data_IF_569295489163
#
_entry.id   IF_569295489163
#
_cell.length_a   1.000
_cell.length_b   1.000
_cell.length_c   1.000
_cell.angle_alpha   90.00
_cell.angle_beta   90.00
_cell.angle_gamma   90.00
#
_symmetry.space_group_name_H-M   'P 1'
#
loop_
_entity.id
_entity.type
_entity.pdbx_description
1 polymer ?
#
# COMPACT_ATOMS: atom_id res chain seq x y z
N UNK A 1 79.90 -19.28 50.74
CA UNK A 1 78.89 -18.88 51.34
C UNK A 1 79.45 -17.24 51.19
N UNK A 2 80.71 -17.11 50.39
CA UNK A 2 81.04 -15.75 50.24
C UNK A 2 80.18 -14.82 49.24
N UNK A 3 79.96 -15.42 48.08
CA UNK A 3 79.06 -15.05 47.38
C UNK A 3 77.77 -14.04 47.26
N UNK A 4 76.94 -15.02 48.08
CA UNK A 4 75.38 -14.42 48.28
C UNK A 4 75.15 -13.30 49.17
N UNK A 5 76.07 -12.78 50.04
CA UNK A 5 75.82 -11.95 50.86
C UNK A 5 76.36 -10.72 50.11
N UNK A 6 77.56 -10.96 49.35
CA UNK A 6 78.21 -9.45 47.80
C UNK A 6 76.88 -9.18 47.45
N UNK A 7 76.27 -10.55 46.79
CA UNK A 7 75.07 -10.10 45.86
C UNK A 7 73.89 -9.49 46.93
N UNK A 8 73.51 -10.17 47.60
CA UNK A 8 72.50 -9.35 48.58
C UNK A 8 72.71 -7.89 48.91
N UNK A 9 74.14 -7.36 49.29
CA UNK A 9 74.35 -5.88 49.83
C UNK A 9 74.64 -5.37 48.40
N UNK A 10 74.77 -5.62 47.45
CA UNK A 10 74.69 -5.15 46.03
C UNK A 10 72.93 -4.52 45.86
N UNK A 11 72.10 -5.14 45.83
CA UNK A 11 70.54 -5.65 45.69
C UNK A 11 69.89 -4.54 46.89
N UNK A 12 70.37 -4.67 48.24
CA UNK A 12 70.28 -3.96 48.76
C UNK A 12 70.41 -2.31 49.26
N UNK A 13 71.44 -2.15 48.47
CA UNK A 13 72.55 -0.63 47.87
C UNK A 13 71.48 0.00 46.84
N UNK A 14 71.12 -0.81 46.01
CA UNK A 14 70.15 -0.69 44.72
C UNK A 14 68.58 -0.62 44.86
N UNK A 15 67.85 -0.74 45.94
CA UNK A 15 67.09 -0.83 46.51
C UNK A 15 66.76 0.66 47.08
N UNK A 16 68.33 0.53 48.21
CA UNK A 16 68.02 2.18 48.71
C UNK A 16 68.18 3.11 47.91
N UNK A 17 68.88 3.32 47.02
CA UNK A 17 69.54 3.98 45.76
C UNK A 17 68.09 4.99 45.33
N UNK A 18 67.06 4.02 45.24
CA UNK A 18 65.97 3.86 45.03
C UNK A 18 65.30 4.32 45.43
N UNK A 19 65.03 4.23 46.49
CA UNK A 19 64.22 4.66 47.49
C UNK A 19 64.68 6.06 47.94
N UNK A 20 65.92 6.47 48.01
CA UNK A 20 66.48 7.65 47.78
C UNK A 20 66.30 8.51 46.95
N UNK A 21 65.73 8.28 45.74
CA UNK A 21 66.12 9.03 44.31
C UNK A 21 64.21 9.88 44.14
N UNK A 22 64.74 11.18 44.25
CA UNK A 22 63.50 12.25 44.20
C UNK A 22 63.48 12.20 42.73
N UNK A 23 63.73 11.94 41.68
CA UNK A 23 64.04 12.25 40.61
C UNK A 23 62.13 10.88 39.65
N UNK A 24 61.68 10.09 40.57
CA UNK A 24 60.96 9.40 40.31
C UNK A 24 59.23 9.89 40.87
N UNK A 25 59.45 11.03 41.51
CA UNK A 25 58.17 11.62 42.43
C UNK A 25 56.85 12.54 41.24
N UNK A 26 57.43 13.05 40.18
CA UNK A 26 56.99 13.18 38.54
C UNK A 26 55.99 11.86 37.86
N UNK A 27 57.01 10.64 38.42
CA UNK A 27 56.26 9.43 37.25
C UNK A 27 55.17 9.10 38.36
N UNK A 28 55.08 9.21 39.81
CA UNK A 28 53.74 8.88 40.42
C UNK A 28 52.88 9.63 40.34
N UNK A 29 53.02 10.71 40.06
CA UNK A 29 51.69 11.66 39.99
C UNK A 29 51.08 11.46 38.15
N UNK A 30 52.31 11.28 37.36
CA UNK A 30 52.44 10.74 35.85
C UNK A 30 50.95 9.55 35.76
N UNK A 31 51.11 8.80 36.55
CA UNK A 31 50.67 7.56 36.54
C UNK A 31 49.52 7.19 37.41
N UNK A 32 49.60 8.52 37.85
CA UNK A 32 47.84 8.41 38.76
C UNK A 32 46.93 9.22 37.92
N UNK A 33 47.34 10.18 37.08
CA UNK A 33 46.63 11.38 36.06
C UNK A 33 46.78 10.67 34.37
N UNK A 34 47.28 9.40 34.28
CA UNK A 34 47.03 8.68 33.25
C UNK A 34 45.78 7.94 33.14
N UNK A 35 45.23 7.19 34.57
CA UNK A 35 44.25 6.21 34.84
C UNK A 35 42.95 7.21 34.14
N UNK A 36 42.45 8.88 34.95
CA UNK A 36 41.12 9.72 34.56
C UNK A 36 41.56 10.17 32.72
N UNK A 37 42.87 10.37 32.47
CA UNK A 37 42.65 10.40 31.12
C UNK A 37 42.43 9.64 29.88
N UNK A 38 42.58 8.22 30.28
CA UNK A 38 42.51 7.33 29.85
C UNK A 38 41.12 6.70 30.02
N UNK A 39 40.45 7.28 31.04
CA UNK A 39 39.18 6.70 31.28
C UNK A 39 38.44 8.14 30.58
N UNK A 40 38.88 9.06 30.31
CA UNK A 40 37.95 9.83 29.82
C UNK A 40 37.95 9.73 28.03
N UNK A 41 38.89 9.59 27.56
CA UNK A 41 39.19 9.11 26.06
C UNK A 41 38.64 7.66 25.82
N UNK A 42 38.42 6.98 26.52
CA UNK A 42 37.55 5.94 26.16
C UNK A 42 36.48 5.83 26.53
N UNK A 43 35.72 6.65 27.14
CA UNK A 43 34.33 6.81 27.59
C UNK A 43 33.82 7.96 26.13
N UNK A 44 34.89 9.11 25.77
CA UNK A 44 34.34 9.68 24.50
C UNK A 44 34.59 8.67 23.51
N UNK A 45 35.34 7.52 23.38
CA UNK A 45 35.53 7.33 21.83
C UNK A 45 34.44 5.81 22.02
N UNK A 46 33.99 5.46 22.99
CA UNK A 46 33.36 4.53 22.79
C UNK A 46 32.05 4.77 22.75
N UNK A 47 31.87 5.76 23.85
CA UNK A 47 30.18 6.22 23.53
C UNK A 47 30.49 6.68 22.14
N UNK A 48 30.85 7.78 21.11
CA UNK A 48 31.04 8.08 20.50
C UNK A 48 30.33 7.26 19.14
N UNK A 49 31.21 5.69 19.38
CA UNK A 49 31.01 4.63 18.71
C UNK A 49 29.58 3.83 18.70
N UNK A 50 28.98 4.16 20.04
CA UNK A 50 27.99 3.43 20.51
C UNK A 50 26.94 4.30 19.96
N UNK A 51 26.74 5.50 20.25
CA UNK A 51 25.87 6.52 19.49
C UNK A 51 25.77 6.13 17.77
N UNK A 52 26.46 6.04 16.41
CA UNK A 52 26.96 5.96 15.55
C UNK A 52 26.53 4.98 15.34
N UNK A 53 26.56 3.18 16.17
CA UNK A 53 25.67 2.18 15.45
C UNK A 53 24.49 2.21 16.04
N UNK A 54 24.20 3.08 17.50
CA UNK A 54 22.57 3.25 17.78
C UNK A 54 21.69 3.87 16.27
N UNK A 55 21.76 5.09 16.17
CA UNK A 55 21.65 5.74 15.22
C UNK A 55 21.57 4.62 13.22
N UNK A 56 23.02 3.94 13.09
CA UNK A 56 22.53 2.78 11.91
C UNK A 56 21.87 1.48 12.37
N UNK A 57 21.56 1.45 13.64
CA UNK A 57 20.69 0.16 14.00
C UNK A 57 19.47 0.45 13.31
N UNK A 58 18.80 2.05 14.27
CA UNK A 58 17.67 2.81 14.02
C UNK A 58 17.08 2.60 12.65
N UNK A 59 18.25 3.09 11.68
CA UNK A 59 17.60 2.76 10.42
C UNK A 59 17.61 2.27 9.39
N UNK A 60 18.09 0.89 10.04
CA UNK A 60 17.98 -0.83 9.85
C UNK A 60 16.92 -1.16 10.31
N UNK A 61 16.53 -0.91 11.67
CA UNK A 61 15.34 -1.80 12.26
C UNK A 61 13.82 -0.66 11.12
N UNK A 62 13.76 0.73 11.21
CA UNK A 62 13.32 1.28 10.03
C UNK A 62 12.65 0.50 9.13
N UNK A 63 13.69 0.61 8.51
CA UNK A 63 13.31 -0.31 6.65
C UNK A 63 13.33 -1.53 6.98
N UNK A 64 13.87 -2.32 7.97
CA UNK A 64 13.27 -3.54 7.70
C UNK A 64 11.92 -3.89 8.32
N UNK A 65 11.82 -3.20 9.36
CA UNK A 65 10.11 -3.13 9.82
C UNK A 65 9.00 -2.85 8.72
N UNK A 66 9.51 -1.32 7.98
CA UNK A 66 8.76 -1.52 6.60
C UNK A 66 8.40 -2.27 5.51
N UNK A 67 9.54 -3.24 5.40
CA UNK A 67 9.80 -4.22 4.57
C UNK A 67 8.97 -5.69 5.12
N UNK A 68 9.21 -6.11 5.86
CA UNK A 68 8.71 -6.79 7.13
C UNK A 68 6.93 -6.81 7.02
N UNK A 69 6.70 -5.37 6.57
CA UNK A 69 4.87 -4.96 6.84
C UNK A 69 5.07 -4.91 5.28
N UNK A 70 5.42 -4.61 4.28
CA UNK A 70 5.10 -5.33 2.63
C UNK A 70 5.35 -6.52 2.34
N UNK A 71 6.04 -7.18 2.54
CA UNK A 71 5.68 -8.20 2.26
C UNK A 71 4.37 -9.23 2.60
N UNK A 72 4.41 -8.62 4.26
CA UNK A 72 2.54 -9.02 5.04
C UNK A 72 2.64 -10.96 4.80
N UNK A 73 3.90 -11.62 4.71
CA UNK A 73 3.69 -13.37 4.71
C UNK A 73 4.67 -14.19 5.65
N UNK A 74 3.61 -14.74 6.56
CA UNK A 74 4.11 -15.81 7.61
C UNK A 74 4.57 -16.74 7.28
N UNK A 75 4.57 -17.16 5.63
CA UNK A 75 4.63 -18.38 5.47
C UNK A 75 5.09 -18.47 3.84
N UNK A 76 6.20 -19.05 3.36
CA UNK A 76 6.97 -19.18 2.63
C UNK A 76 6.25 -19.90 1.56
N UNK A 77 5.17 -20.80 1.70
CA UNK A 77 4.19 -21.51 1.01
C UNK A 77 3.17 -21.16 0.16
N UNK A 78 3.09 -20.22 0.69
CA UNK A 78 1.68 -18.73 -0.14
C UNK A 78 2.26 -18.05 -0.87
N UNK A 79 3.96 -17.34 -0.50
CA UNK A 79 4.06 -16.42 -0.84
C UNK A 79 5.45 -16.25 -2.10
N UNK A 80 6.18 -17.33 -2.43
CA UNK A 80 7.40 -17.88 -3.22
C UNK A 80 8.34 -17.61 -2.06
N UNK A 81 8.92 -18.89 -1.54
CA UNK A 81 10.61 -18.76 -1.51
C UNK A 81 10.80 -17.83 -0.13
N UNK A 82 10.57 -16.41 0.55
CA UNK A 82 10.45 -15.82 1.43
C UNK A 82 9.26 -15.35 2.25
N UNK A 83 9.82 -15.23 3.74
CA UNK A 83 8.46 -14.90 4.41
C UNK A 83 9.30 -13.33 4.81
N UNK A 84 8.34 -12.73 5.66
CA UNK A 84 8.45 -11.33 6.20
C UNK A 84 10.03 -11.25 7.28
N UNK A 85 10.21 -12.61 8.03
CA UNK A 85 11.55 -12.02 8.03
C UNK A 85 12.31 -12.33 7.64
N UNK A 86 12.52 -13.18 6.28
CA UNK A 86 13.59 -13.15 5.55
C UNK A 86 13.81 -11.75 5.23
N UNK A 87 12.69 -11.15 4.53
CA UNK A 87 12.75 -9.69 3.93
C UNK A 87 13.32 -8.71 4.94
N UNK A 88 12.95 -8.85 6.43
CA UNK A 88 13.68 -8.00 7.56
C UNK A 88 14.75 -8.19 7.46
N UNK A 89 15.69 -9.51 7.47
CA UNK A 89 17.06 -9.51 7.07
C UNK A 89 17.77 -9.13 5.95
N UNK A 90 17.32 -9.30 4.88
CA UNK A 90 17.49 -9.11 3.83
C UNK A 90 17.89 -7.47 3.63
N UNK A 91 17.03 -6.28 4.67
CA UNK A 91 17.25 -5.30 4.29
C UNK A 91 17.79 -4.89 5.30
N UNK A 92 18.13 -5.28 6.70
CA UNK A 92 18.99 -5.05 7.68
C UNK A 92 20.48 -5.12 7.44
N UNK A 93 20.71 -6.63 6.15
CA UNK A 93 22.29 -6.79 5.65
C UNK A 93 22.72 -5.66 5.31
N UNK A 94 21.56 -4.46 4.13
CA UNK A 94 22.25 -3.50 3.91
C UNK A 94 22.96 -2.57 4.47
N UNK A 95 22.34 -2.13 5.65
CA UNK A 95 22.44 -1.59 6.52
C UNK A 95 24.10 -2.11 7.51
N UNK A 96 24.40 -3.56 7.05
CA UNK A 96 25.48 -4.13 7.91
C UNK A 96 24.99 -4.47 9.33
N UNK A 97 24.18 -4.63 9.49
CA UNK A 97 23.04 -5.65 10.11
C UNK A 97 22.71 -7.39 9.78
N UNK A 98 23.75 -7.83 9.76
CA UNK A 98 23.83 -9.02 9.37
C UNK A 98 23.16 -10.06 10.44
N UNK A 99 21.72 -10.67 10.11
CA UNK A 99 21.64 -11.15 11.18
C UNK A 99 22.69 -12.78 11.14
N UNK A 100 23.23 -13.51 12.56
CA UNK A 100 24.35 -14.59 13.06
C UNK A 100 25.17 -13.90 12.35
N UNK A 101 25.90 -12.75 12.25
CA UNK A 101 27.19 -12.31 11.99
C UNK A 101 27.34 -10.82 12.78
N UNK A 102 29.09 -10.68 13.06
CA UNK A 102 29.46 -9.85 13.89
C UNK A 102 28.34 -9.58 14.85
N UNK A 103 28.16 -10.55 16.14
CA UNK A 103 27.08 -10.57 17.13
C UNK A 103 25.60 -9.75 17.00
N UNK A 104 25.27 -9.24 15.45
CA UNK A 104 24.49 -8.88 15.40
C UNK A 104 22.85 -10.34 15.12
N UNK A 105 21.89 -9.31 15.87
CA UNK A 105 20.70 -10.59 15.61
C UNK A 105 19.42 -9.49 14.94
N UNK A 106 18.90 -9.77 14.38
CA UNK A 106 17.67 -8.90 13.67
C UNK A 106 16.86 -10.25 13.81
N UNK A 107 15.14 -9.98 14.94
CA UNK A 107 13.92 -10.59 14.83
C UNK A 107 12.78 -9.37 14.49
N UNK A 108 12.32 -10.29 13.57
CA UNK A 108 10.59 -9.56 12.88
C UNK A 108 9.79 -10.51 13.60
N UNK A 109 8.63 -9.83 13.96
CA UNK A 109 7.65 -10.57 14.94
C UNK A 109 6.28 -9.70 14.24
N UNK A 110 5.36 -10.54 13.34
CA UNK A 110 3.72 -10.14 13.05
C UNK A 110 2.62 -9.94 13.96
N UNK A 111 1.55 -9.56 13.76
CA UNK A 111 0.68 -9.84 14.57
C UNK A 111 0.76 -8.62 16.17
N UNK A 112 1.64 -7.85 16.03
CA UNK A 112 2.30 -6.89 17.38
C UNK A 112 0.80 -6.14 17.25
N UNK A 113 0.44 -5.38 18.23
CA UNK A 113 0.31 -4.61 19.06
C UNK A 113 0.49 -3.38 18.35
N UNK A 114 -0.31 -2.50 17.38
CA UNK A 114 0.43 -1.22 16.96
C UNK A 114 -0.01 -0.30 18.40
N UNK A 115 1.45 0.68 18.04
CA UNK A 115 1.53 1.97 19.20
C UNK A 115 0.33 2.80 19.62
N UNK A 116 -0.50 3.12 20.00
CA UNK A 116 -1.10 4.09 20.74
C UNK A 116 -1.45 5.05 20.33
N UNK A 117 -2.07 5.96 19.03
CA UNK A 117 -2.85 5.57 19.77
C UNK A 117 -4.20 4.43 18.88
N UNK A 118 -3.63 3.92 18.09
CA UNK A 118 -4.35 2.34 17.62
C UNK A 118 -4.77 1.40 17.89
N UNK A 119 -5.47 0.73 17.96
CA UNK A 119 -5.95 -0.26 18.98
C UNK A 119 -5.42 -1.81 17.66
N UNK A 120 -5.20 -1.28 16.69
CA UNK A 120 -4.90 -2.93 15.78
C UNK A 120 -3.55 -3.66 16.09
N UNK A 121 -4.07 -5.12 15.67
CA UNK A 121 -3.25 -6.19 16.01
C UNK A 121 -1.91 -6.25 14.89
N UNK A 122 -2.22 -5.97 13.66
CA UNK A 122 -1.48 -6.58 12.60
C UNK A 122 -0.12 -5.64 12.37
N UNK A 123 0.60 -5.19 13.33
CA UNK A 123 1.70 -4.57 12.91
C UNK A 123 3.03 -5.57 13.00
N UNK A 124 3.94 -5.09 12.67
CA UNK A 124 5.00 -5.78 12.60
C UNK A 124 5.80 -5.06 13.04
N UNK A 125 6.79 -5.74 13.89
CA UNK A 125 7.68 -5.38 14.90
C UNK A 125 9.31 -5.87 14.49
N UNK A 126 10.17 -4.94 14.01
CA UNK A 126 11.65 -5.74 14.07
C UNK A 126 12.83 -4.70 15.03
N UNK A 127 13.43 -5.80 15.43
CA UNK A 127 14.29 -5.49 16.28
C UNK A 127 15.48 -5.79 15.73
N UNK A 128 16.62 -4.86 15.93
CA UNK A 128 17.86 -5.19 15.38
C UNK A 128 18.61 -4.89 16.74
N UNK A 129 19.59 -5.80 17.10
CA UNK A 129 20.66 -6.16 18.21
C UNK A 129 21.87 -6.08 17.99
N UNK A 130 23.18 -5.48 18.39
CA UNK A 130 24.29 -5.52 18.09
C UNK A 130 25.35 -5.46 19.37
N UNK A 131 25.87 -6.33 19.50
CA UNK A 131 26.73 -6.26 21.00
C UNK A 131 28.21 -6.03 20.24
N UNK A 132 28.63 -4.38 21.21
CA UNK A 132 29.94 -3.80 20.61
C UNK A 132 30.59 -4.12 22.32
N UNK A 133 32.07 -4.91 21.63
CA UNK A 133 33.59 -5.18 22.84
C UNK A 133 33.29 -3.54 23.33
N UNK A 134 33.83 -4.00 24.45
CA UNK A 134 34.27 -2.72 25.50
C UNK A 134 35.66 -2.82 25.43
N UNK A 135 36.78 -1.82 25.29
CA UNK A 135 38.02 -1.88 25.46
C UNK A 135 38.58 -0.97 26.29
N UNK A 136 38.27 0.55 26.38
CA UNK A 136 39.04 1.36 27.44
C UNK A 136 38.52 1.73 28.04
N UNK A 137 37.02 1.76 28.34
CA UNK A 137 35.65 2.07 29.62
C UNK A 137 36.27 0.75 31.07
N UNK A 138 36.64 -0.06 30.09
CA UNK A 138 37.06 -1.28 31.40
C UNK A 138 37.88 -0.53 32.34
N UNK A 139 39.25 0.22 32.05
CA UNK A 139 39.62 0.88 32.91
C UNK A 139 39.30 1.23 34.38
N UNK A 140 38.29 1.57 34.11
CA UNK A 140 37.20 2.42 35.10
C UNK A 140 35.92 1.52 35.63
N UNK A 141 36.00 -0.04 34.88
CA UNK A 141 35.53 -0.83 35.58
C UNK A 141 33.92 -1.09 34.99
N UNK A 142 33.68 -0.11 33.99
CA UNK A 142 32.48 -0.22 33.01
C UNK A 142 32.48 -1.68 32.77
N UNK A 143 31.59 -2.57 33.31
CA UNK A 143 31.37 -3.87 32.77
C UNK A 143 29.90 -3.91 31.88
N UNK A 144 29.57 -2.89 30.84
CA UNK A 144 28.79 -2.66 29.61
C UNK A 144 27.17 -3.48 30.25
N UNK A 145 26.76 -4.20 29.19
CA UNK A 145 25.37 -4.80 29.71
C UNK A 145 25.45 -6.24 29.89
N UNK A 146 25.01 -6.36 31.61
CA UNK A 146 25.03 -7.52 32.01
C UNK A 146 24.77 -8.96 31.51
N UNK A 147 25.67 -9.63 31.59
CA UNK A 147 25.21 -10.78 30.93
C UNK A 147 25.51 -11.21 29.41
N UNK A 148 26.13 -9.83 29.07
CA UNK A 148 27.10 -9.94 27.53
C UNK A 148 28.18 -10.13 27.34
N UNK A 149 28.76 -10.76 27.05
CA UNK A 149 30.17 -11.14 26.30
C UNK A 149 29.97 -11.51 25.05
N UNK A 150 31.25 -10.35 24.28
CA UNK A 150 31.79 -10.50 22.78
C UNK A 150 33.28 -10.93 23.31
N UNK A 151 33.99 -12.20 22.42
CA UNK A 151 35.31 -12.76 22.39
C UNK A 151 35.88 -12.90 24.33
N UNK A 152 34.78 -13.36 24.93
CA UNK A 152 35.01 -13.43 26.31
C UNK A 152 35.40 -12.56 27.39
N UNK A 153 34.93 -11.10 26.75
CA UNK A 153 35.15 -10.02 27.56
C UNK A 153 33.51 -9.09 27.76
N UNK A 154 33.61 -8.49 29.12
CA UNK A 154 32.08 -7.59 28.75
C UNK A 154 31.96 -6.72 27.05
N UNK A 155 30.88 -6.24 27.27
CA UNK A 155 30.01 -5.58 26.41
C UNK A 155 29.05 -4.97 26.20
N UNK A 156 28.92 -3.82 25.21
CA UNK A 156 27.71 -3.06 25.50
C UNK A 156 26.61 -3.39 24.16
N UNK A 157 25.19 -3.41 24.86
CA UNK A 157 24.39 -3.95 23.49
C UNK A 157 23.79 -2.61 23.29
N UNK A 158 23.40 -2.67 22.02
CA UNK A 158 22.98 -1.38 21.18
C UNK A 158 21.43 -2.14 20.72
N UNK A 159 19.94 -1.87 20.78
CA UNK A 159 18.75 -2.30 20.76
C UNK A 159 18.23 -0.69 19.69
N UNK A 160 17.74 -1.96 18.33
CA UNK A 160 16.77 -0.77 17.65
C UNK A 160 15.54 -1.07 17.38
N UNK A 161 14.78 -0.33 17.72
CA UNK A 161 13.17 -1.25 17.63
C UNK A 161 11.97 -0.34 16.78
N UNK A 162 11.27 -0.89 15.44
CA UNK A 162 10.48 -0.36 14.49
C UNK A 162 9.18 -1.05 14.39
N UNK A 163 8.44 -0.09 14.49
CA UNK A 163 7.44 -1.25 14.04
C UNK A 163 6.55 -0.42 12.83
N UNK A 164 6.19 -1.25 12.11
CA UNK A 164 5.24 -0.69 10.91
C UNK A 164 3.54 -1.48 10.52
N UNK A 165 3.02 -1.21 9.96
CA UNK A 165 1.72 -1.20 9.71
C UNK A 165 1.43 -1.75 8.71
N UNK A 166 0.96 -3.20 8.29
CA UNK A 166 0.60 -3.10 7.12
C UNK A 166 -0.56 -2.56 6.34
N UNK A 167 -1.02 -2.54 5.10
CA UNK A 167 -1.97 -2.17 4.45
C UNK A 167 -3.10 -2.24 5.10
N UNK A 168 -3.77 -1.66 5.09
CA UNK A 168 -5.41 -1.81 5.86
C UNK A 168 -6.13 -2.50 4.85
N UNK A 169 -6.86 -3.50 4.87
CA UNK A 169 -7.62 -3.91 4.15
C UNK A 169 -8.94 -2.90 3.89
N UNK A 170 -8.64 -1.97 2.87
CA UNK A 170 -9.74 -1.00 2.35
C UNK A 170 -8.94 -0.07 1.40
N UNK A 171 -7.72 -0.24 1.71
CA UNK A 171 -6.57 0.79 1.07
C UNK A 171 -6.19 0.72 -0.57
N UNK A 172 -7.08 -0.43 -1.27
CA UNK A 172 -6.44 -1.01 -2.24
C UNK A 172 -6.26 -0.01 -3.58
N UNK A 173 -6.27 -0.60 -4.67
CA UNK A 173 -5.92 0.16 -5.96
C UNK A 173 -7.37 0.36 -6.40
N UNK A 174 -8.02 1.90 -6.45
CA UNK A 174 -8.98 2.23 -6.65
C UNK A 174 -9.02 2.44 -8.55
N UNK A 175 -7.98 2.26 -9.10
CA UNK A 175 -7.80 2.60 -10.46
C UNK A 175 -7.03 0.73 -10.91
N UNK A 176 -7.79 0.35 -11.76
CA UNK A 176 -7.01 -1.18 -12.42
C UNK A 176 -7.22 -0.67 -13.78
N UNK A 177 -5.87 -1.21 -14.72
CA UNK A 177 -6.35 -1.37 -16.22
C UNK A 177 -5.85 -3.34 -16.73
N UNK A 178 -6.57 -3.87 -16.71
CA UNK A 178 -6.76 -5.40 -17.36
C UNK A 178 -5.98 -5.67 -18.62
N UNK A 179 -5.56 -4.90 -19.36
CA UNK A 179 -5.33 -5.09 -20.56
C UNK A 179 -5.60 -6.25 -21.46
N UNK A 180 -6.75 -6.96 -21.84
CA UNK A 180 -6.75 -8.01 -22.43
C UNK A 180 -6.47 -7.67 -23.84
N UNK A 181 -6.38 -6.36 -24.32
CA UNK A 181 -5.95 -6.35 -25.72
C UNK A 181 -4.53 -6.36 -25.59
N UNK A 182 -3.34 -6.55 -24.68
CA UNK A 182 -2.34 -6.77 -25.07
C UNK A 182 -1.48 -5.73 -25.49
N UNK A 183 -2.03 -4.34 -25.25
CA UNK A 183 -1.47 -3.08 -25.70
C UNK A 183 -0.28 -3.31 -24.96
N UNK A 184 0.98 -2.65 -25.22
CA UNK A 184 2.09 -2.12 -24.66
C UNK A 184 1.45 -0.94 -23.48
N UNK A 185 1.32 0.04 -23.65
CA UNK A 185 0.58 1.17 -22.54
C UNK A 185 -0.78 0.97 -22.66
N UNK A 186 -1.12 0.34 -21.45
CA UNK A 186 -2.81 0.59 -21.13
C UNK A 186 -3.09 1.57 -19.91
N UNK A 187 -2.31 2.16 -19.46
CA UNK A 187 -2.96 3.37 -19.09
C UNK A 187 -2.13 4.91 -19.31
N UNK A 188 -2.50 5.50 -19.81
CA UNK A 188 -1.52 7.14 -20.03
C UNK A 188 -2.48 8.30 -19.67
N UNK A 189 -1.55 9.14 -19.39
CA UNK A 189 -2.26 10.70 -18.63
C UNK A 189 -1.72 11.61 -19.76
N UNK A 190 -2.49 12.51 -20.21
CA UNK A 190 -2.14 13.59 -21.42
C UNK A 190 -2.55 15.21 -20.73
N UNK A 191 -2.05 15.75 -19.61
CA UNK A 191 -2.42 17.08 -19.69
C UNK A 191 -3.65 17.16 -18.61
N UNK A 192 -3.50 16.40 -17.18
CA UNK A 192 -4.31 16.28 -16.31
C UNK A 192 -3.60 17.33 -14.99
N UNK A 193 -3.28 18.65 -15.31
CA UNK A 193 -2.51 18.90 -13.90
C UNK A 193 -3.48 19.36 -13.28
N UNK A 194 -4.70 19.09 -12.28
CA UNK A 194 -5.63 19.64 -11.37
C UNK A 194 -5.91 18.21 -11.36
N UNK A 195 -5.38 16.80 -11.40
CA UNK A 195 -5.59 14.83 -10.74
C UNK A 195 -5.29 15.24 -9.18
N UNK A 196 -6.30 14.67 -8.51
CA UNK A 196 -5.94 14.77 -6.95
C UNK A 196 -6.69 13.04 -6.88
N UNK A 197 -5.53 12.41 -7.20
CA UNK A 197 -5.65 11.05 -6.41
C UNK A 197 -5.00 10.18 -5.47
N UNK A 198 -4.86 11.54 -4.52
CA UNK A 198 -4.21 11.60 -2.95
C UNK A 198 -4.26 10.54 -2.34
N UNK A 199 -5.71 10.00 -2.41
CA UNK A 199 -5.81 7.85 -1.53
C UNK A 199 -6.48 7.27 -2.57
N UNK A 200 -5.78 7.26 -4.11
CA UNK A 200 -5.66 5.77 -5.08
C UNK A 200 -4.85 5.85 -5.32
N UNK A 201 -4.59 4.21 -5.22
CA UNK A 201 -3.57 3.81 -6.11
C UNK A 201 -4.01 3.14 -7.25
N UNK A 202 -2.65 2.72 -8.25
CA UNK A 202 -3.32 2.22 -9.55
C UNK A 202 -2.50 1.02 -9.73
N UNK A 203 -3.25 0.02 -10.45
CA UNK A 203 -2.55 -0.91 -10.52
C UNK A 203 -2.97 -1.08 -12.29
N UNK A 204 -1.40 -1.12 -13.12
CA UNK A 204 -1.90 -1.16 -14.33
C UNK A 204 -0.87 -2.83 -15.08
N UNK A 205 -1.90 -3.29 -15.88
CA UNK A 205 -1.16 -4.21 -16.22
C UNK A 205 -1.14 -4.09 -17.94
N UNK A 206 0.56 -4.08 -18.02
CA UNK A 206 1.51 -3.17 -19.05
C UNK A 206 2.11 -2.23 -18.68
N UNK A 207 2.35 -1.03 -19.38
CA UNK A 207 3.24 -0.09 -19.09
C UNK A 207 2.27 1.34 -18.43
N UNK A 208 2.57 2.15 -18.07
CA UNK A 208 1.68 3.70 -17.46
C UNK A 208 3.01 4.69 -17.80
N UNK A 209 2.39 5.91 -18.90
CA UNK A 209 2.88 6.44 -18.79
C UNK A 209 2.30 8.44 -18.29
N UNK A 210 2.43 8.78 -17.76
CA UNK A 210 1.39 10.03 -16.78
C UNK A 210 2.36 11.46 -17.30
N UNK A 211 3.24 11.19 -19.07
CA UNK A 211 4.04 12.57 -19.41
C UNK A 211 4.52 13.84 -18.36
N UNK A 212 5.31 13.23 -17.46
CA UNK A 212 5.74 14.46 -16.08
C UNK A 212 4.72 14.82 -15.16
N UNK A 213 3.94 13.84 -14.42
CA UNK A 213 3.05 14.40 -13.69
C UNK A 213 2.33 13.10 -12.68
N UNK A 214 2.29 12.93 -11.28
CA UNK A 214 2.19 11.83 -11.00
C UNK A 214 0.35 11.78 -10.36
N UNK A 215 0.11 12.71 -10.77
CA UNK A 215 -1.56 12.34 -10.92
C UNK A 215 -1.94 12.89 -9.11
N UNK A 216 -0.95 12.98 -8.47
CA UNK A 216 -0.90 12.72 -7.13
C UNK A 216 -1.49 11.42 -6.68
N UNK A 217 -1.08 10.37 -7.48
CA UNK A 217 -1.41 8.71 -7.05
C UNK A 217 -0.34 8.34 -6.40
N UNK A 218 -0.97 7.69 -5.20
CA UNK A 218 -0.17 7.37 -3.90
C UNK A 218 1.11 6.59 -4.10
N UNK A 219 0.69 5.47 -4.89
CA UNK A 219 1.37 4.29 -5.45
C UNK A 219 0.96 3.90 -6.72
N UNK A 220 1.95 3.86 -7.68
CA UNK A 220 1.45 3.18 -8.84
C UNK A 220 2.01 1.78 -9.72
N UNK A 221 1.65 0.89 -9.23
CA UNK A 221 2.09 -0.66 -9.55
C UNK A 221 1.75 -0.87 -10.78
N UNK A 222 2.70 -1.50 -11.64
CA UNK A 222 2.84 -1.99 -13.14
C UNK A 222 3.24 -3.21 -13.82
N UNK A 223 2.60 -3.76 -14.04
CA UNK A 223 3.38 -5.49 -14.86
C UNK A 223 4.81 -5.07 -15.70
N UNK A 224 4.72 -3.45 -16.53
CA UNK A 224 5.65 -3.49 -17.16
C UNK A 224 6.41 -2.55 -16.46
N UNK A 225 6.46 -1.30 -17.72
CA UNK A 225 7.06 0.03 -16.83
C UNK A 225 6.27 1.46 -16.63
N UNK A 226 6.79 2.11 -16.01
CA UNK A 226 6.04 3.03 -15.15
C UNK A 226 6.89 4.79 -15.65
N UNK A 227 6.38 5.56 -15.91
CA UNK A 227 6.83 6.69 -16.44
C UNK A 227 6.20 7.93 -16.02
N UNK A 228 6.16 8.24 -14.41
CA UNK A 228 6.17 9.58 -13.91
C UNK A 228 4.84 9.70 -13.06
N UNK A 229 4.26 7.99 -13.37
CA UNK A 229 2.74 8.16 -12.77
C UNK A 229 3.09 7.60 -11.27
N UNK A 230 2.25 8.66 -10.56
CA UNK A 230 2.22 8.46 -8.85
C UNK A 230 3.90 8.81 -8.06
N UNK A 231 3.06 8.95 -7.38
CA UNK A 231 4.54 9.33 -5.91
C UNK A 231 5.55 8.02 -5.78
N UNK A 232 4.91 7.17 -5.74
CA UNK A 232 6.02 6.17 -5.81
C UNK A 232 5.78 4.97 -6.62
N UNK A 233 6.74 4.79 -7.62
CA UNK A 233 6.77 3.71 -8.83
C UNK A 233 6.95 2.30 -8.97
N UNK A 234 6.25 0.98 -9.07
CA UNK A 234 6.59 0.18 -8.60
C UNK A 234 6.50 -0.67 -9.89
N UNK A 235 7.12 -1.40 -10.47
CA UNK A 235 7.74 -1.80 -12.30
C UNK A 235 7.75 -3.41 -11.83
N UNK A 236 7.41 -3.81 -13.07
CA UNK A 236 7.52 -5.39 -13.62
C UNK A 236 6.97 -6.06 -12.26
N UNK A 237 5.77 -6.23 -11.80
CA UNK A 237 5.05 -6.65 -10.62
C UNK A 237 4.59 -7.56 -11.54
N UNK A 238 4.54 -8.68 -10.30
CA UNK A 238 3.53 -9.51 -11.05
C UNK A 238 2.14 -9.43 -11.57
N UNK A 239 1.58 -10.21 -12.56
CA UNK A 239 0.03 -9.70 -12.45
C UNK A 239 -0.62 -10.13 -11.90
N UNK A 240 -1.85 -9.14 -11.01
CA UNK A 240 -3.06 -9.59 -10.63
C UNK A 240 -4.47 -10.31 -11.55
N UNK A 241 -4.81 -11.78 -11.30
CA UNK A 241 -6.02 -11.82 -12.20
C UNK A 241 -6.79 -11.35 -11.91
N UNK A 242 -8.20 -10.86 -12.86
CA UNK A 242 -9.28 -10.24 -12.35
C UNK A 242 -10.28 -10.41 -11.12
N UNK A 243 -10.31 -9.44 -10.45
CA UNK A 243 -10.30 -9.16 -8.51
C UNK A 243 -12.34 -9.62 -9.24
N UNK A 244 -12.60 -8.99 -9.98
CA UNK A 244 -13.99 -9.11 -10.47
C UNK A 244 -14.73 -9.86 -11.17
N UNK A 245 -14.39 -10.66 -12.19
CA UNK A 245 -14.79 -11.31 -13.24
C UNK A 245 -15.81 -12.49 -12.20
N UNK A 246 -15.00 -12.79 -11.47
CA UNK A 246 -16.24 -14.01 -10.28
C UNK A 246 -17.81 -13.60 -10.43
N UNK A 247 -18.08 -11.90 -10.60
CA UNK A 247 -19.26 -11.66 -10.60
C UNK A 247 -20.02 -11.59 -11.71
N UNK A 248 -19.61 -12.29 -12.93
CA UNK A 248 -19.89 -12.43 -14.51
C UNK A 248 -20.80 -13.87 -14.32
N UNK A 249 -20.81 -14.26 -13.40
CA UNK A 249 -21.14 -16.20 -13.11
C UNK A 249 -22.45 -15.83 -14.03
N UNK A 250 -23.37 -17.12 -14.78
CA UNK A 250 -24.66 -17.10 -14.97
C UNK A 250 -25.62 -17.18 -13.69
N UNK A 251 -25.19 -17.31 -12.21
CA UNK A 251 -25.87 -17.18 -11.59
C UNK A 251 -26.37 -15.73 -10.99
N UNK A 252 -25.11 -14.64 -11.64
CA UNK A 252 -25.40 -13.45 -11.08
C UNK A 252 -25.71 -12.64 -12.36
N UNK A 253 -25.69 -13.11 -13.40
CA UNK A 253 -26.82 -12.49 -14.43
C UNK A 253 -26.84 -14.00 -15.55
N UNK A 254 -28.17 -14.35 -14.91
CA UNK A 254 -29.01 -15.06 -15.84
C UNK A 254 -29.07 -14.80 -17.45
N UNK A 255 -28.90 -16.01 -18.25
CA UNK A 255 -28.70 -15.84 -19.51
C UNK A 255 -30.49 -14.99 -19.91
N UNK A 256 -30.58 -14.19 -20.28
CA UNK A 256 -31.61 -13.29 -21.21
C UNK A 256 -32.06 -13.50 -22.63
N UNK A 257 -33.20 -14.08 -22.89
CA UNK A 257 -33.23 -13.72 -24.13
C UNK A 257 -34.16 -12.90 -24.41
N UNK A 258 -34.04 -11.54 -25.30
CA UNK A 258 -35.00 -10.61 -25.68
C UNK A 258 -35.64 -11.06 -26.77
N UNK A 259 -36.84 -10.70 -26.96
CA UNK A 259 -37.63 -10.95 -28.27
C UNK A 259 -37.30 -9.75 -29.22
N UNK A 260 -37.18 -8.54 -29.07
CA UNK A 260 -36.29 -7.87 -29.92
C UNK A 260 -35.56 -6.62 -29.16
N UNK A 261 -34.47 -5.62 -29.37
CA UNK A 261 -34.02 -4.79 -28.91
C UNK A 261 -34.35 -3.84 -29.06
N UNK A 262 -35.72 -2.99 -29.30
CA UNK A 262 -36.13 -1.95 -29.48
C UNK A 262 -35.48 -0.87 -28.66
N UNK A 263 -35.60 -1.02 -27.39
CA UNK A 263 -34.64 -0.39 -26.35
C UNK A 263 -36.07 0.00 -25.01
N UNK A 264 -35.67 0.57 -24.32
CA UNK A 264 -36.92 1.45 -23.63
C UNK A 264 -36.72 3.15 -23.36
N UNK A 265 -37.66 3.53 -23.64
CA UNK A 265 -38.12 5.41 -22.55
C UNK A 265 -38.19 5.39 -21.62
N UNK A 266 -37.86 5.66 -20.19
CA UNK A 266 -38.21 6.09 -19.34
C UNK A 266 -38.23 7.32 -18.82
N UNK A 267 -39.59 7.97 -18.75
CA UNK A 267 -40.68 8.88 -18.68
C UNK A 267 -41.30 9.40 -17.26
N UNK A 268 -41.20 8.29 -16.69
CA UNK A 268 -41.52 8.47 -15.31
C UNK A 268 -40.80 7.22 -14.25
N UNK A 269 -40.86 7.42 -13.05
CA UNK A 269 -39.51 7.07 -12.17
C UNK A 269 -40.24 4.93 -11.86
N UNK A 270 -39.99 4.21 -12.55
CA UNK A 270 -40.12 2.67 -11.98
C UNK A 270 -39.54 2.71 -10.60
N UNK A 271 -40.55 2.16 -9.99
CA UNK A 271 -39.98 1.76 -8.48
C UNK A 271 -39.23 0.10 -8.67
N UNK A 272 -38.03 0.63 -7.80
CA UNK A 272 -36.95 -0.72 -7.72
C UNK A 272 -36.83 -1.46 -6.85
N UNK A 273 -37.85 -1.08 -6.06
CA UNK A 273 -37.80 -1.97 -4.91
C UNK A 273 -38.29 -3.30 -4.80
N UNK A 274 -38.59 -4.02 -5.68
CA UNK A 274 -38.52 -5.27 -6.35
C UNK A 274 -37.19 -6.05 -6.92
N UNK A 275 -36.76 -5.20 -7.64
CA UNK A 275 -35.50 -5.68 -8.70
C UNK A 275 -34.43 -5.80 -7.61
N UNK A 276 -34.33 -7.45 -7.30
CA UNK A 276 -32.65 -7.86 -6.69
C UNK A 276 -31.78 -8.39 -7.72
N UNK A 277 -31.14 -9.08 -6.81
CA UNK A 277 -29.95 -9.79 -7.84
C UNK A 277 -30.18 -11.11 -8.23
N UNK A 278 -31.46 -11.42 -7.73
CA UNK A 278 -31.89 -12.64 -7.92
C UNK A 278 -33.65 -12.35 -8.92
N UNK A 279 -33.96 -11.45 -9.17
CA UNK A 279 -34.69 -10.63 -9.99
C UNK A 279 -34.55 -9.57 -10.84
N UNK A 280 -33.54 -9.18 -11.43
CA UNK A 280 -33.17 -8.17 -12.12
C UNK A 280 -33.90 -7.74 -12.94
N UNK A 281 -34.19 -6.34 -13.42
CA UNK A 281 -34.84 -6.02 -14.37
C UNK A 281 -34.17 -5.90 -15.86
N UNK A 282 -34.50 -6.70 -16.50
CA UNK A 282 -33.93 -6.66 -18.07
C UNK A 282 -34.55 -5.48 -18.95
N UNK A 283 -33.59 -5.13 -19.45
CA UNK A 283 -34.10 -4.02 -20.50
C UNK A 283 -33.28 -4.47 -22.01
N UNK A 284 -34.19 -4.16 -23.11
CA UNK A 284 -33.76 -5.08 -24.34
C UNK A 284 -33.18 -3.85 -25.57
N UNK A 285 -31.90 -3.45 -25.30
CA UNK A 285 -31.73 -2.45 -26.28
C UNK A 285 -31.20 -1.51 -25.39
N UNK A 286 -31.54 -0.17 -26.01
CA UNK A 286 -31.09 0.87 -25.03
C UNK A 286 -31.90 1.35 -23.90
N UNK A 287 -31.47 2.04 -23.00
CA UNK A 287 -32.16 2.36 -21.76
C UNK A 287 -32.36 3.59 -22.35
N UNK A 288 -33.43 4.48 -22.34
CA UNK A 288 -33.13 5.79 -22.44
C UNK A 288 -33.65 6.33 -21.36
N UNK A 289 -33.50 7.73 -20.41
CA UNK A 289 -33.86 8.04 -19.55
C UNK A 289 -34.74 9.78 -19.91
N UNK A 290 -35.85 9.85 -20.38
CA UNK A 290 -36.57 10.94 -21.25
C UNK A 290 -36.83 11.82 -20.41
N UNK A 291 -36.99 11.71 -18.87
CA UNK A 291 -37.30 12.88 -18.22
C UNK A 291 -36.69 12.81 -16.83
N UNK A 292 -36.44 14.04 -15.91
CA UNK A 292 -35.42 14.01 -14.68
C UNK A 292 -36.36 12.72 -13.94
N UNK A 293 -35.67 11.37 -13.32
CA UNK A 293 -35.85 10.55 -12.73
C UNK A 293 -35.63 10.33 -11.57
N UNK A 294 -35.76 10.38 -10.33
CA UNK A 294 -35.32 10.20 -8.95
C UNK A 294 -36.19 7.91 -8.50
N UNK A 295 -35.12 7.25 -8.94
CA UNK A 295 -35.27 5.90 -8.66
C UNK A 295 -35.78 5.86 -6.90
N UNK A 296 -36.28 5.46 -6.47
CA UNK A 296 -36.63 4.28 -5.05
C UNK A 296 -35.88 2.50 -5.28
N UNK A 297 -34.79 3.04 -4.52
CA UNK A 297 -34.31 1.64 -4.53
C UNK A 297 -33.94 1.13 -2.87
N UNK A 298 -33.72 -0.15 -2.76
CA UNK A 298 -33.66 -0.71 -1.21
C UNK A 298 -32.05 -0.16 -1.13
N UNK A 299 -31.78 -0.24 0.00
CA UNK A 299 -30.22 0.30 0.15
C UNK A 299 -29.23 -0.87 0.38
N UNK A 300 -30.38 -1.99 1.18
CA UNK A 300 -29.59 -3.60 0.78
C UNK A 300 -30.74 -4.43 0.65
N UNK A 301 -30.17 -5.51 -0.23
CA UNK A 301 -29.20 -5.88 -1.14
C UNK A 301 -28.79 -4.85 -2.46
N UNK A 302 -29.79 -4.06 -2.68
CA UNK A 302 -29.69 -3.62 -3.55
C UNK A 302 -30.60 -3.53 -4.35
N UNK A 303 -31.29 -3.17 -6.07
CA UNK A 303 -31.96 -3.40 -7.10
C UNK A 303 -30.85 -3.10 -7.76
N UNK A 304 -30.77 -4.32 -9.02
CA UNK A 304 -30.26 -4.73 -10.46
C UNK A 304 -30.71 -4.78 -11.57
N UNK A 305 -30.41 -3.32 -12.42
CA UNK A 305 -31.08 -3.50 -13.92
C UNK A 305 -29.79 -3.62 -14.93
N UNK A 306 -30.38 -4.89 -15.17
CA UNK A 306 -29.51 -5.44 -16.65
C UNK A 306 -29.93 -4.98 -18.25
N UNK A 307 -29.01 -4.36 -18.92
CA UNK A 307 -29.45 -3.68 -19.99
C UNK A 307 -28.45 -4.57 -21.02
N UNK A 308 -29.32 -5.18 -22.00
CA UNK A 308 -29.04 -6.30 -22.84
C UNK A 308 -28.97 -5.87 -24.03
N UNK A 309 -27.55 -5.93 -25.00
CA UNK A 309 -27.39 -5.22 -26.07
C UNK A 309 -27.29 -3.81 -26.55
N UNK A 310 -27.27 -3.36 -24.96
CA UNK A 310 -27.15 -1.73 -25.31
C UNK A 310 -26.95 -0.52 -24.54
N UNK A 311 -26.92 0.39 -24.82
CA UNK A 311 -26.20 1.64 -23.08
C UNK A 311 -27.16 2.47 -23.03
N UNK A 312 -27.07 2.92 -21.90
CA UNK A 312 -27.80 4.01 -21.21
C UNK A 312 -27.70 5.48 -21.78
N UNK A 313 -28.74 5.69 -21.57
CA UNK A 313 -29.14 7.40 -23.11
C UNK A 313 -29.38 8.18 -21.49
N UNK A 314 -28.60 8.93 -21.13
CA UNK A 314 -29.34 10.31 -20.47
C UNK A 314 -29.37 11.32 -21.20
N UNK A 315 -30.63 11.73 -21.78
CA UNK A 315 -31.38 12.52 -22.15
C UNK A 315 -31.54 13.76 -21.14
N UNK A 316 -31.60 13.27 -19.62
CA UNK A 316 -32.53 13.86 -18.34
C UNK A 316 -31.44 13.10 -17.41
N UNK A 317 -31.92 14.03 -16.42
CA UNK A 317 -30.99 13.60 -15.05
C UNK A 317 -31.79 12.15 -14.58
N UNK A 318 -30.89 10.87 -14.24
CA UNK A 318 -30.95 10.07 -13.21
C UNK A 318 -30.36 10.00 -11.95
N UNK A 319 -31.22 10.08 -10.46
CA UNK A 319 -30.96 10.53 -9.51
C UNK A 319 -31.14 9.12 -8.32
N UNK A 320 -30.44 8.33 -7.62
CA UNK A 320 -30.95 7.63 -6.88
C UNK A 320 -30.66 8.29 -5.23
N UNK A 321 -31.48 8.52 -4.56
CA UNK A 321 -31.30 8.86 -3.38
C UNK A 321 -30.41 8.49 -2.39
N UNK A 322 -29.51 9.00 -1.44
CA UNK A 322 -28.67 8.20 -0.52
C UNK A 322 -29.48 7.45 0.47
N UNK A 323 -28.78 6.45 0.61
CA UNK A 323 -29.91 5.29 1.53
C UNK A 323 -30.36 4.05 0.80
N UNK A 324 -30.08 4.46 -0.54
CA UNK A 324 -30.22 3.32 -1.46
C UNK A 324 -29.72 2.87 -2.50
N UNK A 325 -28.98 1.90 -2.90
CA UNK A 325 -28.11 1.28 -3.50
C UNK A 325 -28.90 0.41 -5.50
N UNK A 326 -28.64 0.90 -6.77
CA UNK A 326 -28.15 0.51 -7.77
C UNK A 326 -26.88 -0.47 -8.47
N UNK A 327 -27.18 -1.21 -9.04
CA UNK A 327 -26.44 -1.49 -10.08
C UNK A 327 -27.10 -1.65 -11.21
N UNK A 328 -26.32 -1.03 -12.47
CA UNK A 328 -26.61 -1.41 -13.80
C UNK A 328 -25.26 -2.13 -14.19
N UNK A 329 -26.29 -3.17 -14.54
CA UNK A 329 -25.50 -4.07 -15.64
C UNK A 329 -25.57 -4.08 -17.15
N UNK A 330 -23.90 -3.86 -18.09
CA UNK A 330 -24.39 -3.98 -19.22
C UNK A 330 -24.05 -5.55 -19.61
N UNK A 331 -24.93 -5.97 -20.38
CA UNK A 331 -25.01 -7.37 -20.53
C UNK A 331 -25.51 -7.69 -22.11
N UNK A 332 -25.18 -8.70 -22.46
CA UNK A 332 -25.89 -9.21 -23.94
C UNK A 332 -24.96 -11.01 -24.68
N UNK A 333 -25.11 -10.86 -25.55
CA UNK A 333 -24.37 -12.55 -26.32
C UNK A 333 -23.04 -11.97 -26.11
N UNK A 334 -22.51 -13.56 -25.79
CA UNK A 334 -20.78 -13.55 -25.72
C UNK A 334 -20.64 -12.99 -27.05
N UNK A 335 -19.10 -12.28 -27.06
CA UNK A 335 -18.80 -11.75 -28.15
C UNK A 335 -19.29 -10.41 -28.63
N UNK A 336 -20.60 -10.10 -27.99
CA UNK A 336 -20.93 -8.20 -28.55
C UNK A 336 -20.06 -7.28 -27.42
N UNK A 337 -20.21 -6.34 -28.27
CA UNK A 337 -19.97 -5.02 -27.73
C UNK A 337 -20.47 -4.17 -26.44
N UNK A 338 -19.89 -3.94 -25.66
CA UNK A 338 -20.62 -3.79 -24.43
C UNK A 338 -21.18 -2.28 -25.10
N UNK A 339 -22.29 -1.84 -24.24
CA UNK A 339 -22.54 -0.67 -24.10
C UNK A 339 -22.00 0.45 -23.32
N UNK A 340 -22.44 1.78 -23.13
CA UNK A 340 -21.72 2.62 -21.99
C UNK A 340 -22.60 3.51 -22.00
N UNK A 341 -22.92 4.18 -20.80
CA UNK A 341 -23.74 5.46 -21.11
C UNK A 341 -23.37 6.89 -21.53
N UNK A 342 -24.12 7.83 -22.37
CA UNK A 342 -24.16 8.24 -23.17
C UNK A 342 -24.87 9.74 -22.82
N UNK A 343 -25.00 10.38 -23.56
CA UNK A 343 -26.14 11.69 -23.42
C UNK A 343 -25.53 13.18 -22.41
N UNK A 344 -26.61 13.87 -22.03
CA UNK A 344 -26.30 15.23 -21.69
C UNK A 344 -26.95 15.18 -19.99
N UNK A 345 -27.10 14.02 -19.28
CA UNK A 345 -27.92 14.29 -18.44
C UNK A 345 -27.04 13.78 -16.99
N UNK A 346 -27.26 13.63 -15.84
CA UNK A 346 -26.80 13.40 -14.68
C UNK A 346 -27.39 12.39 -14.37
N UNK A 347 -25.79 11.37 -13.76
CA UNK A 347 -26.01 10.46 -13.53
C UNK A 347 -25.89 10.61 -12.05
N UNK A 348 -26.54 10.26 -10.72
CA UNK A 348 -26.10 10.64 -9.38
C UNK A 348 -26.68 9.31 -8.52
N UNK A 349 -26.22 8.49 -8.33
CA UNK A 349 -26.23 7.38 -7.39
C UNK A 349 -25.36 6.57 -6.85
N UNK A 350 -25.47 5.58 -5.77
CA UNK A 350 -24.54 4.19 -5.40
C UNK A 350 -24.71 3.04 -5.44
N UNK A 351 -23.86 2.70 -5.77
CA UNK A 351 -23.74 0.89 -5.93
C UNK A 351 -24.65 0.39 -4.20
N UNK A 352 -25.04 -0.78 -4.13
CA UNK A 352 -25.12 -1.50 -2.93
C UNK A 352 -24.21 -1.65 -1.69
N UNK A 353 -24.48 -1.44 -0.57
CA UNK A 353 -23.46 -2.05 0.62
C UNK A 353 -23.37 -3.47 1.29
N UNK A 354 -24.17 -4.36 0.72
CA UNK A 354 -24.28 -5.36 0.57
C UNK A 354 -24.68 -6.52 -0.09
N UNK A 355 -24.83 -8.08 -0.12
CA UNK A 355 -25.31 -8.48 -1.15
C UNK A 355 -23.79 -8.98 -2.16
N UNK A 356 -24.76 -9.53 -3.24
CA UNK A 356 -23.90 -10.23 -4.53
C UNK A 356 -23.14 -8.88 -5.22
N UNK A 357 -23.95 -7.57 -5.19
CA UNK A 357 -23.22 -6.71 -5.57
C UNK A 357 -22.61 -5.23 -4.92
N UNK A 358 -22.27 -5.75 -3.92
CA UNK A 358 -21.44 -5.14 -2.76
C UNK A 358 -20.56 -4.24 -3.34
N UNK A 359 -20.50 -3.19 -3.20
CA UNK A 359 -19.82 -1.90 -4.09
C UNK A 359 -19.61 -1.22 -5.35
N UNK A 360 -20.65 -2.34 -6.36
CA UNK A 360 -20.77 -2.14 -7.70
C UNK A 360 -22.23 -1.60 -7.91
N UNK A 361 -21.33 -0.28 -8.48
CA UNK A 361 -22.08 0.66 -9.55
C UNK A 361 -22.79 0.53 -10.45
N UNK A 362 -21.78 0.20 -11.49
CA UNK A 362 -21.91 -0.33 -12.39
C UNK A 362 -20.82 -1.43 -12.82
N UNK A 363 -21.43 -2.27 -13.87
CA UNK A 363 -20.42 -3.67 -14.69
C UNK A 363 -20.97 -3.83 -15.91
N UNK A 364 -19.83 -4.35 -16.57
CA UNK A 364 -19.80 -4.71 -18.12
C UNK A 364 -19.28 -6.22 -17.33
N UNK A 365 -20.51 -7.13 -18.10
CA UNK A 365 -20.39 -8.21 -17.93
C UNK A 365 -19.40 -8.90 -18.92
N UNK A 366 -18.22 -9.66 -17.81
CA UNK A 366 -17.44 -10.29 -19.21
C UNK A 366 -16.72 -11.17 -20.22
N UNK A 367 -18.76 -11.22 -20.27
CA UNK A 367 -18.64 -12.52 -21.75
C UNK A 367 -19.06 -11.40 -22.88
N UNK A 368 -18.88 -9.77 -22.56
CA UNK A 368 -18.92 -9.40 -23.98
C UNK A 368 -17.28 -8.75 -24.37
N UNK A 369 -16.63 -9.80 -24.77
CA UNK A 369 -15.34 -9.40 -25.27
C UNK A 369 -14.94 -8.71 -26.19
N UNK A 370 -15.57 -8.20 -26.96
CA UNK A 370 -15.35 -7.43 -27.93
C UNK A 370 -15.09 -5.85 -27.79
N UNK A 371 -14.02 -5.46 -27.64
CA UNK A 371 -13.22 -4.75 -27.11
C UNK A 371 -13.79 -2.88 -27.86
N UNK A 372 -14.40 -2.06 -26.94
CA UNK A 372 -15.10 -0.75 -27.39
C UNK A 372 -14.17 0.27 -26.53
N UNK A 373 -14.33 1.35 -27.14
CA UNK A 373 -14.18 2.61 -26.69
C UNK A 373 -15.51 3.81 -26.05
N UNK A 374 -15.21 4.01 -25.35
CA UNK A 374 -15.51 5.32 -25.03
C UNK A 374 -14.94 6.58 -24.23
N UNK A 375 -15.90 7.74 -24.76
CA UNK A 375 -14.84 9.17 -23.81
C UNK A 375 -15.98 9.66 -22.79
N UNK A 376 -15.42 9.79 -22.12
CA UNK A 376 -16.19 10.57 -21.23
C UNK A 376 -15.92 12.30 -21.59
N UNK A 377 -16.55 13.10 -21.45
CA UNK A 377 -15.94 14.58 -21.80
C UNK A 377 -15.84 15.56 -21.03
N UNK A 378 -16.26 15.10 -19.64
CA UNK A 378 -16.37 15.92 -17.85
C UNK A 378 -17.11 16.47 -17.46
N UNK A 379 -18.01 17.06 -18.75
CA UNK A 379 -19.43 17.38 -18.48
C UNK A 379 -20.98 17.17 -18.42
N UNK A 380 -21.07 15.97 -19.58
CA UNK A 380 -21.99 15.20 -20.53
C UNK A 380 -21.45 14.21 -20.29
N UNK A 381 -22.17 13.28 -20.20
CA UNK A 381 -23.30 13.25 -18.61
C UNK A 381 -22.24 13.56 -17.52
N UNK A 382 -22.91 13.82 -16.83
CA UNK A 382 -22.02 14.42 -15.53
C UNK A 382 -22.30 13.25 -14.53
N UNK A 383 -21.39 12.67 -14.09
CA UNK A 383 -20.90 10.96 -13.05
C UNK A 383 -20.17 11.63 -11.89
N UNK A 384 -21.67 11.36 -10.80
CA UNK A 384 -21.48 11.37 -9.56
C UNK A 384 -22.08 9.95 -9.20
N UNK A 385 -20.88 8.83 -8.96
CA UNK A 385 -21.24 7.53 -8.78
C UNK A 385 -20.24 6.99 -7.23
N UNK A 386 -21.05 6.77 -6.68
CA UNK A 386 -20.21 5.67 -5.38
C UNK A 386 -20.32 4.43 -5.64
N UNK A 387 -18.67 3.69 -5.93
CA UNK A 387 -18.70 2.80 -5.99
C UNK A 387 -17.77 1.84 -7.13
N UNK A 388 -17.56 0.28 -7.44
CA UNK A 388 -17.12 0.02 -8.50
C UNK A 388 -17.69 0.08 -9.43
N UNK A 389 -17.16 1.12 -10.78
CA UNK A 389 -16.90 0.52 -12.23
C UNK A 389 -16.02 -0.30 -12.79
N UNK A 390 -17.00 -1.36 -12.98
CA UNK A 390 -15.63 -2.58 -13.99
C UNK A 390 -16.55 -2.16 -15.18
N UNK A 391 -15.47 -2.28 -16.45
CA UNK A 391 -15.50 -2.12 -17.55
C UNK A 391 -14.63 -2.61 -18.26
N UNK A 392 -14.44 -4.75 -18.14
CA UNK A 392 -13.38 -5.17 -18.44
C UNK A 392 -12.60 -5.03 -19.97
N UNK A 393 -13.37 -5.03 -20.72
CA UNK A 393 -13.22 -4.44 -22.01
C UNK A 393 -13.53 -3.20 -22.63
N UNK A 394 -13.45 -2.07 -21.97
CA UNK A 394 -13.93 -0.74 -22.43
C UNK A 394 -12.60 -0.55 -22.48
N UNK A 395 -12.09 0.72 -23.74
CA UNK A 395 -10.81 1.52 -23.25
C UNK A 395 -11.66 2.90 -22.88
N UNK A 396 -11.56 3.27 -21.81
CA UNK A 396 -12.15 4.67 -21.24
C UNK A 396 -11.37 5.77 -21.76
N UNK A 397 -11.87 6.70 -22.41
CA UNK A 397 -10.82 8.18 -22.32
C UNK A 397 -11.82 9.27 -21.11
N UNK A 398 -11.15 9.32 -19.91
CA UNK A 398 -11.84 10.36 -19.14
C UNK A 398 -11.13 12.07 -19.53
N UNK A 399 -12.44 12.52 -19.69
CA UNK A 399 -11.45 14.07 -19.93
C UNK A 399 -12.30 15.73 -19.17
N UNK A 400 -12.90 14.91 -18.15
CA UNK A 400 -12.82 15.91 -16.59
C UNK A 400 -13.53 14.98 -15.47
N UNK A 401 -14.35 15.54 -14.46
CA UNK A 401 -14.40 14.95 -13.80
C UNK A 401 -15.30 14.44 -13.38
N UNK A 402 -14.95 12.87 -12.56
CA UNK A 402 -15.79 11.81 -11.81
C UNK A 402 -16.23 12.14 -10.48
N UNK A 403 -17.28 12.23 -9.96
CA UNK A 403 -17.26 12.54 -8.17
C UNK A 403 -18.24 11.23 -8.21
N UNK A 404 -18.26 11.04 -6.65
CA UNK A 404 -18.84 10.41 -6.03
C UNK A 404 -20.40 11.03 -5.74
N UNK A 405 -21.29 10.10 -5.53
CA UNK A 405 -22.50 10.43 -5.22
C UNK A 405 -23.30 11.84 -4.63
N UNK A 406 -23.78 12.99 -5.02
CA UNK A 406 -24.01 13.66 -3.90
C UNK A 406 -24.53 13.65 -2.45
N UNK A 407 -23.58 13.84 -1.48
CA UNK A 407 -23.66 13.65 -0.24
C UNK A 407 -23.64 11.82 0.36
N UNK A 408 -23.13 11.71 -0.93
CA UNK A 408 -22.50 10.15 -0.53
C UNK A 408 -21.51 10.19 0.17
N UNK A 409 -20.84 8.23 0.16
CA UNK A 409 -19.84 8.12 0.55
C UNK A 409 -18.84 8.50 -0.58
N UNK A 410 -17.51 8.97 0.33
CA UNK A 410 -16.46 8.95 -0.66
C UNK A 410 -15.90 7.60 -0.95
N UNK A 411 -16.10 7.02 -2.04
CA UNK A 411 -15.61 5.70 -2.97
C UNK A 411 -16.14 5.59 -4.31
N UNK A 412 -15.16 5.67 -5.17
CA UNK A 412 -14.89 5.49 -6.57
C UNK A 412 -13.47 4.71 -6.51
N UNK A 413 -14.17 3.37 -7.66
CA UNK A 413 -13.36 2.75 -7.88
C UNK A 413 -13.77 2.64 -9.05
N UNK A 414 -12.43 2.35 -10.39
CA UNK A 414 -12.57 2.53 -11.76
C UNK A 414 -11.58 0.91 -12.59
N UNK A 415 -11.76 -0.13 -12.50
CA UNK A 415 -11.37 -1.08 -13.58
C UNK A 415 -11.69 -1.19 -14.85
N UNK A 416 -11.02 -1.02 -15.68
CA UNK A 416 -11.25 -0.83 -17.45
C UNK A 416 -10.33 -1.71 -18.21
N UNK A 417 -10.32 -2.03 -19.31
CA UNK A 417 -9.44 -3.14 -20.24
C UNK A 417 -8.45 -1.80 -20.46
N UNK A 418 -8.51 -0.70 -21.10
CA UNK A 418 -7.10 0.44 -20.92
C UNK A 418 -7.75 1.80 -20.15
N UNK A 419 -7.09 2.47 -20.08
CA UNK A 419 -7.39 4.47 -19.35
C UNK A 419 -6.57 5.40 -20.03
N UNK A 420 -7.24 6.10 -20.68
CA UNK A 420 -6.90 7.14 -20.69
C UNK A 420 -7.42 8.69 -19.70
N UNK A 421 -6.46 9.39 -19.31
CA UNK A 421 -7.02 10.49 -18.97
C UNK A 421 -6.71 11.92 -19.29
N UNK A 422 -7.25 12.38 -20.19
CA UNK A 422 -6.91 13.73 -20.77
C UNK A 422 -7.92 15.19 -20.36
N UNK A 423 -7.40 16.02 -19.79
CA UNK A 423 -7.50 17.65 -19.66
C UNK A 423 -7.56 17.96 -18.11
N UNK A 424 -7.85 19.07 -18.49
CA UNK A 424 -7.79 19.96 -17.25
C UNK A 424 -8.72 20.32 -16.08
N UNK A 425 -9.51 19.19 -15.93
CA UNK A 425 -10.44 19.12 -15.00
C UNK A 425 -9.57 18.05 -13.59
N UNK A 426 -10.42 18.78 -12.74
CA UNK A 426 -9.86 17.94 -11.37
C UNK A 426 -10.35 16.39 -11.14
N UNK A 427 -9.25 15.49 -11.04
CA UNK A 427 -10.09 14.11 -11.22
C UNK A 427 -9.90 13.66 -9.33
N UNK A 428 -11.62 13.12 -8.88
CA UNK A 428 -11.41 12.56 -8.33
C UNK A 428 -11.17 13.05 -6.16
N UNK A 429 -11.53 14.13 -6.12
CA UNK A 429 -11.56 15.05 -4.92
C UNK A 429 -11.76 14.07 -4.05
N UNK A 430 -10.97 13.44 -2.76
CA UNK A 430 -11.13 12.58 -1.69
C UNK A 430 -11.84 11.27 -2.16
N UNK A 431 -11.48 10.40 -3.03
CA UNK A 431 -11.96 9.00 -3.43
C UNK A 431 -12.22 7.78 -2.85
N UNK A 432 -11.38 7.44 -1.69
CA UNK A 432 -11.62 6.14 -1.67
C UNK A 432 -11.31 5.87 0.27
N UNK A 433 -11.48 7.07 0.81
CA UNK A 433 -11.84 7.28 2.35
C UNK A 433 -12.88 6.07 2.96
N UNK A 434 -13.80 5.79 2.13
CA UNK A 434 -15.11 5.48 2.71
C UNK A 434 -15.68 4.50 2.15
N UNK A 435 -14.58 3.31 1.21
CA UNK A 435 -15.23 2.65 0.28
C UNK A 435 -15.72 1.14 1.23
N UNK A 436 -14.89 1.00 2.00
CA UNK A 436 -15.59 -0.27 2.89
C UNK A 436 -17.07 0.25 3.73
N UNK A 437 -17.13 1.59 3.81
CA UNK A 437 -18.86 2.15 4.45
C UNK A 437 -19.76 1.99 2.78
N UNK A 438 -19.04 1.64 1.69
CA UNK A 438 -19.60 1.58 0.53
C UNK A 438 -19.81 -0.22 0.33
N UNK A 439 -19.33 -1.00 0.98
CA UNK A 439 -19.43 -2.38 0.80
C UNK A 439 -18.67 -2.77 -0.04
N UNK A 440 -17.44 -1.89 -0.64
CA UNK A 440 -16.79 -2.03 -1.83
C UNK A 440 -15.35 -2.74 -1.00
N UNK A 441 -14.71 -3.85 -1.75
CA UNK A 441 -13.36 -4.02 -1.34
C UNK A 441 -12.63 -3.73 -2.02
N UNK A 442 -11.42 -2.80 -2.26
CA UNK A 442 -10.33 -2.49 -3.54
C UNK A 442 -9.49 -4.06 -3.52
N UNK A 443 -8.89 -3.66 -4.84
CA UNK A 443 -7.92 -5.23 -5.25
C UNK A 443 -7.06 -4.63 -4.38
N UNK A 444 -6.05 -5.69 -4.03
CA UNK A 444 -4.62 -5.81 -3.64
C UNK A 444 -3.62 -6.50 -3.92
N UNK A 445 -2.40 -5.97 -4.28
CA UNK A 445 -1.35 -6.87 -4.33
C UNK A 445 -0.98 -7.27 -3.30
N UNK A 446 0.05 -8.69 -3.65
CA UNK A 446 0.59 -9.66 -2.29
C UNK A 446 1.66 -8.79 -2.41
N UNK A 447 2.11 -7.85 -2.89
CA UNK A 447 3.83 -7.33 -2.94
C UNK A 447 4.06 -6.06 -3.20
N UNK A 448 2.92 -5.01 -3.35
CA UNK A 448 3.59 -3.80 -3.95
C UNK A 448 3.40 -2.87 -2.78
N UNK A 449 4.87 -2.45 -2.98
CA UNK A 449 5.81 -1.13 -1.58
C UNK A 449 4.95 -0.10 -2.07
N UNK A 450 3.55 -0.20 -1.10
CA UNK A 450 3.39 0.98 -0.49
C UNK A 450 2.40 1.27 0.81
N UNK A 451 2.96 2.74 1.24
CA UNK A 451 2.90 3.61 2.09
C UNK A 451 2.71 2.07 3.86
N UNK A 452 3.85 1.65 3.83
CA UNK A 452 4.24 1.18 5.14
C UNK A 452 4.60 2.59 6.08
N UNK A 453 3.65 2.61 6.69
CA UNK A 453 4.33 4.28 7.72
C UNK A 453 4.90 3.66 9.30
N UNK A 454 6.16 3.75 9.58
CA UNK A 454 6.65 3.50 10.89
C UNK A 454 5.38 4.15 12.02
N UNK A 455 5.08 3.23 12.65
CA UNK A 455 4.11 3.05 14.12
C UNK A 455 5.26 3.12 14.67
N UNK A 456 5.48 4.56 15.30
CA UNK A 456 6.62 4.57 16.68
C UNK A 456 5.71 5.09 18.04
#
# INVERSE_FOLDING_TARGET
MKGAKRMFSRLLRQLIRVAADRRGGVSVMLALMLVPLVAVMGLATETASWYFFQRAAQNAADAAALAAAANNCATASVCGTATYADEARAVSKRYNFTHGADNTTVVALNNQACPSPSTETNCYKVTVTRDLPIYLTRVVGFGGTSGVTVNGGPAQRIVAVAMAKPRASGEGYCMMTLNHGNVTTSFTSNGAPNADMGLCDSFVTGNANCNGHDLNIGVSTTTGTNDTCGKSEVEHAAAISDPYAYLGTNANIPPHTCANYNGETWNSAPNLTTYTAANPRYVCGNLTIGSNLSLSSVASPGSVIIIEKGGLVLSKNLTVPVGSGLTIVFSGASGTAPGFVTGNGILDYAGPTSGTWSGVAMYQDPRLTTATSATYTGNKPTFNITGLMYLPYMNLTIKGAINHQTNGNQCISIITDQMQISGTGSFFANTTSQCAQSGLTLPAAANSGARQALVQ
#
